data_IF_399051512871
#
_entry.id   IF_399051512871
#
_cell.length_a   1.000
_cell.length_b   1.000
_cell.length_c   1.000
_cell.angle_alpha   90.00
_cell.angle_beta   90.00
_cell.angle_gamma   90.00
#
_symmetry.space_group_name_H-M   'P 1'
#
loop_
_entity.id
_entity.type
_entity.pdbx_description
1 polymer ?
#
# COMPACT_ATOMS: atom_id res chain seq x y z
N UNK A 1 -2.76 -0.82 -28.52
CA UNK A 1 -4.04 -1.90 -27.57
C UNK A 1 -5.06 -0.60 -27.28
N UNK A 2 -5.94 -1.04 -27.99
CA UNK A 2 -7.02 -0.24 -27.34
C UNK A 2 -7.87 -0.48 -25.72
N UNK A 3 -7.81 0.57 -24.95
CA UNK A 3 -8.43 0.50 -23.88
C UNK A 3 -9.63 0.30 -23.76
N UNK A 4 -10.33 -0.80 -24.25
CA UNK A 4 -11.45 -1.12 -24.54
C UNK A 4 -12.59 -1.23 -23.44
N UNK A 5 -12.05 -2.23 -22.50
CA UNK A 5 -12.70 -2.55 -21.10
C UNK A 5 -13.01 -1.54 -19.90
N UNK A 6 -12.00 -0.79 -20.00
CA UNK A 6 -12.44 0.80 -19.28
C UNK A 6 -13.36 1.08 -19.70
N UNK A 7 -13.82 1.49 -20.71
CA UNK A 7 -15.01 2.20 -21.21
C UNK A 7 -16.09 1.72 -21.14
N UNK A 8 -16.42 0.28 -21.37
CA UNK A 8 -17.14 -0.66 -21.45
C UNK A 8 -18.10 -1.02 -20.01
N UNK A 9 -16.89 -1.06 -19.23
CA UNK A 9 -17.51 -1.52 -17.71
C UNK A 9 -18.56 -0.46 -17.06
N UNK A 10 -19.52 -0.90 -16.46
CA UNK A 10 -20.75 0.03 -15.96
C UNK A 10 -19.97 0.81 -14.77
N UNK A 11 -20.09 2.08 -14.74
CA UNK A 11 -20.20 2.45 -13.18
C UNK A 11 -21.61 2.54 -12.42
N UNK A 12 -21.57 2.78 -10.94
CA UNK A 12 -22.90 2.93 -10.68
C UNK A 12 -22.71 4.20 -9.24
N UNK A 13 -23.33 4.67 -8.92
CA UNK A 13 -23.63 6.25 -7.84
C UNK A 13 -23.93 4.72 -6.85
N UNK A 14 -22.85 5.49 -5.27
CA UNK A 14 -22.79 4.78 -4.67
C UNK A 14 -23.83 5.65 -3.51
N UNK A 15 -24.49 4.81 -2.90
CA UNK A 15 -25.61 5.52 -2.08
C UNK A 15 -24.75 5.54 -0.37
N UNK A 16 -25.12 6.75 0.19
CA UNK A 16 -24.15 6.94 1.67
C UNK A 16 -24.19 5.78 1.99
N UNK A 17 -24.80 4.57 2.55
CA UNK A 17 -24.87 3.51 3.51
C UNK A 17 -23.86 2.43 2.86
N UNK A 18 -23.27 2.53 1.60
CA UNK A 18 -22.55 1.95 0.56
C UNK A 18 -21.10 2.60 0.86
N UNK A 19 -20.84 3.96 1.20
CA UNK A 19 -19.64 4.32 1.19
C UNK A 19 -19.00 3.46 2.37
N UNK A 20 -17.59 3.51 2.13
CA UNK A 20 -16.61 2.91 3.33
C UNK A 20 -16.69 3.81 4.90
N UNK A 21 -17.25 3.40 5.47
CA UNK A 21 -16.93 4.05 6.96
C UNK A 21 -16.07 4.94 7.29
N UNK A 22 -15.00 4.87 6.92
CA UNK A 22 -14.09 5.99 7.08
C UNK A 22 -14.29 7.33 6.47
N UNK A 23 -14.70 7.34 4.82
CA UNK A 23 -15.23 8.23 4.19
C UNK A 23 -17.04 8.84 4.49
N UNK A 24 -17.80 7.58 5.01
CA UNK A 24 -19.06 8.27 5.48
C UNK A 24 -18.64 9.01 6.63
N UNK A 25 -17.85 8.52 7.54
CA UNK A 25 -17.69 9.42 8.95
C UNK A 25 -16.92 11.00 8.81
N UNK A 26 -15.98 10.99 7.65
CA UNK A 26 -15.36 12.11 7.30
C UNK A 26 -16.10 13.27 7.12
N UNK A 27 -15.73 14.23 7.75
CA UNK A 27 -16.28 15.90 7.10
C UNK A 27 -16.11 16.22 5.71
N UNK A 28 -15.22 15.41 5.24
CA UNK A 28 -15.19 16.04 3.77
C UNK A 28 -15.83 14.46 2.81
N UNK A 29 -16.75 13.94 3.57
CA UNK A 29 -17.29 12.99 3.10
C UNK A 29 -18.58 13.65 1.15
N UNK A 30 -18.20 13.35 0.09
CA UNK A 30 -18.63 13.82 -1.31
C UNK A 30 -19.80 13.54 -0.52
N UNK A 31 -20.78 14.31 -1.52
CA UNK A 31 -22.42 14.28 -1.52
C UNK A 31 -22.93 13.18 -2.43
N UNK A 32 -22.11 13.06 -3.90
CA UNK A 32 -22.20 12.10 -4.69
C UNK A 32 -20.66 11.45 -4.82
N UNK A 33 -20.72 9.37 -5.02
CA UNK A 33 -19.76 9.15 -5.20
C UNK A 33 -20.12 8.23 -6.44
N UNK A 34 -19.58 8.17 -7.22
CA UNK A 34 -19.26 7.15 -8.61
C UNK A 34 -18.37 6.19 -8.31
N UNK A 35 -18.93 4.80 -8.68
CA UNK A 35 -18.03 3.89 -8.66
C UNK A 35 -18.09 2.53 -9.90
N UNK A 36 -16.74 2.49 -10.39
CA UNK A 36 -16.35 1.88 -11.46
C UNK A 36 -15.47 0.42 -10.90
N UNK A 37 -15.77 -0.93 -11.10
CA UNK A 37 -15.44 -2.22 -9.99
C UNK A 37 -15.85 -2.80 -8.98
N UNK A 38 -15.22 -3.37 -7.65
CA UNK A 38 -15.36 -3.29 -7.19
C UNK A 38 -14.78 -2.51 -5.57
N UNK A 39 -15.39 -1.96 -4.57
CA UNK A 39 -15.26 -2.21 -3.12
C UNK A 39 -14.45 -3.02 -2.42
N UNK A 40 -13.22 -3.07 -2.19
CA UNK A 40 -13.11 -3.87 -0.70
C UNK A 40 -14.19 -4.08 0.69
N UNK A 41 -14.36 -4.91 1.18
CA UNK A 41 -15.03 -5.32 2.14
C UNK A 41 -14.86 -4.62 3.46
N UNK A 42 -15.66 -4.41 4.65
CA UNK A 42 -16.03 -3.31 5.24
C UNK A 42 -14.67 -3.71 6.77
N UNK A 43 -13.64 -4.94 6.27
CA UNK A 43 -13.05 -4.81 7.26
C UNK A 43 -11.92 -4.93 7.07
N UNK A 44 -11.37 -4.11 5.62
CA UNK A 44 -10.11 -3.75 5.08
C UNK A 44 -10.40 -2.13 5.41
N UNK A 45 -8.57 -1.75 5.86
CA UNK A 45 -8.19 -0.99 6.13
C UNK A 45 -7.60 -0.34 5.11
N UNK A 46 -7.72 1.27 4.74
CA UNK A 46 -7.40 2.27 3.49
C UNK A 46 -6.11 2.55 4.13
N UNK A 47 -5.03 2.74 3.55
CA UNK A 47 -3.82 3.44 3.62
C UNK A 47 -3.69 4.41 2.38
N UNK A 48 -4.09 5.39 2.25
CA UNK A 48 -4.07 6.74 1.27
C UNK A 48 -2.18 7.10 1.38
N UNK A 49 -1.72 6.28 0.42
CA UNK A 49 -0.20 6.57 -0.19
C UNK A 49 -0.01 7.16 -1.31
N UNK A 50 0.74 8.92 -1.26
CA UNK A 50 0.90 10.02 -2.29
C UNK A 50 2.07 10.72 -2.14
N UNK A 51 2.15 11.42 -3.18
CA UNK A 51 3.73 11.98 -3.65
C UNK A 51 4.30 13.04 -4.90
N UNK A 52 5.04 13.03 -4.76
CA UNK A 52 5.09 13.79 -6.10
C UNK A 52 4.87 13.04 -7.63
N UNK A 53 4.61 14.18 -8.44
CA UNK A 53 4.99 13.60 -9.91
C UNK A 53 5.70 13.30 -10.58
N UNK A 54 6.85 13.80 -10.03
CA UNK A 54 8.21 13.78 -10.78
C UNK A 54 9.01 13.15 -9.31
N UNK A 55 8.94 11.95 -9.59
CA UNK A 55 9.79 11.17 -8.30
C UNK A 55 11.05 10.80 -8.72
N UNK A 56 12.09 10.63 -8.04
CA UNK A 56 13.50 10.32 -7.69
C UNK A 56 13.37 8.62 -8.60
N UNK A 57 14.50 8.42 -9.27
CA UNK A 57 14.87 7.26 -9.74
C UNK A 57 14.24 5.64 -9.11
N UNK A 58 14.67 6.05 -7.54
CA UNK A 58 14.46 5.19 -6.56
C UNK A 58 13.10 5.08 -6.22
N UNK A 59 12.67 5.82 -6.39
CA UNK A 59 11.47 5.97 -5.96
C UNK A 59 10.10 4.54 -6.09
N UNK A 60 10.25 4.52 -7.32
CA UNK A 60 9.63 2.96 -7.56
C UNK A 60 9.73 1.85 -6.77
N UNK A 61 11.41 1.52 -6.76
CA UNK A 61 11.39 0.60 -5.64
C UNK A 61 11.20 0.67 -4.88
N UNK A 62 11.33 2.64 -4.00
CA UNK A 62 10.87 2.52 -2.39
C UNK A 62 9.21 2.16 -2.13
N UNK A 63 8.40 2.46 -3.27
CA UNK A 63 7.23 1.93 -3.36
C UNK A 63 6.55 0.95 -3.40
N UNK A 64 7.33 0.01 -3.53
CA UNK A 64 7.21 -1.85 -4.18
C UNK A 64 7.97 -2.21 -2.52
N UNK A 65 8.79 -1.60 -1.98
CA UNK A 65 9.47 -2.29 -0.39
C UNK A 65 7.87 -1.69 0.30
N UNK A 66 7.73 -0.66 0.47
CA UNK A 66 6.47 0.06 0.98
C UNK A 66 5.10 -0.50 1.34
N UNK A 67 5.05 -0.68 0.01
CA UNK A 67 3.49 -2.16 -0.17
C UNK A 67 3.87 -2.88 0.08
N UNK A 68 4.88 -3.73 -0.35
CA UNK A 68 4.87 -5.02 0.12
C UNK A 68 5.11 -5.15 1.65
N UNK A 69 4.93 -4.28 2.12
CA UNK A 69 5.28 -4.62 3.62
C UNK A 69 4.00 -4.83 4.22
N UNK A 70 3.01 -4.74 3.28
CA UNK A 70 1.43 -4.46 3.37
C UNK A 70 0.78 -5.93 3.16
N UNK A 71 1.84 -6.78 2.82
CA UNK A 71 1.06 -8.08 2.29
C UNK A 71 0.22 -9.38 3.45
N UNK A 72 -0.26 -9.72 3.81
CA UNK A 72 -0.97 -10.54 4.40
C UNK A 72 -1.70 -9.98 5.71
N UNK A 73 -2.23 -8.54 5.27
CA UNK A 73 -3.00 -7.79 6.03
C UNK A 73 -4.15 -7.18 5.47
N UNK A 74 -5.27 -6.64 6.04
CA UNK A 74 -6.16 -6.18 5.25
C UNK A 74 -6.51 -4.65 5.01
N UNK A 75 -4.89 -4.43 4.62
CA UNK A 75 -4.81 -3.06 3.67
C UNK A 75 -5.57 -3.17 2.68
N UNK A 76 -5.89 -1.57 2.21
CA UNK A 76 -5.98 -1.28 0.65
C UNK A 76 -5.58 -0.37 0.53
N UNK A 77 -4.60 0.19 -0.47
CA UNK A 77 -3.82 1.39 -1.35
C UNK A 77 -4.59 1.86 -1.68
N UNK A 78 -5.12 3.18 -1.05
CA UNK A 78 -5.92 4.21 -1.94
C UNK A 78 -4.79 5.44 -2.65
N UNK A 79 -4.86 6.05 -3.69
CA UNK A 79 -4.35 6.83 -4.29
C UNK A 79 -4.83 7.57 -5.20
N UNK A 80 -4.63 8.55 -6.37
CA UNK A 80 -5.19 9.27 -7.07
C UNK A 80 -4.90 9.03 -8.47
N UNK A 81 -4.33 7.88 -8.81
CA UNK A 81 -3.62 7.54 -10.28
C UNK A 81 -2.97 8.54 -11.09
N UNK A 82 -2.25 9.21 -10.46
CA UNK A 82 -1.70 10.20 -11.22
C UNK A 82 -0.07 10.00 -11.18
N UNK A 83 0.59 10.46 -12.33
CA UNK A 83 1.77 10.09 -12.21
C UNK A 83 2.60 9.98 -11.41
N UNK A 84 3.92 8.82 -11.38
CA UNK A 84 5.10 9.41 -10.08
C UNK A 84 4.29 8.45 -9.05
N UNK A 85 4.72 8.63 -7.75
CA UNK A 85 4.61 8.21 -6.82
C UNK A 85 2.83 7.64 -6.70
N UNK A 86 1.96 7.48 -6.61
CA UNK A 86 0.50 7.58 -6.55
C UNK A 86 0.45 6.11 -7.58
N UNK A 87 1.20 5.98 -8.95
CA UNK A 87 1.05 5.20 -10.11
C UNK A 87 1.70 4.31 -9.74
N UNK A 88 2.82 4.26 -9.24
CA UNK A 88 4.12 3.35 -8.40
C UNK A 88 3.48 2.36 -7.27
N UNK A 89 2.46 3.15 -6.34
CA UNK A 89 1.90 2.71 -5.31
C UNK A 89 0.66 1.89 -5.90
N UNK A 90 0.26 1.95 -7.19
CA UNK A 90 -1.24 1.10 -7.50
C UNK A 90 -0.27 -0.14 -8.02
N UNK A 91 0.59 0.00 -9.12
CA UNK A 91 1.46 -0.45 -9.51
C UNK A 91 1.69 -1.72 -8.24
N UNK A 92 2.83 -1.04 -7.31
CA UNK A 92 3.37 -2.41 -6.45
C UNK A 92 1.93 -2.94 -5.76
N UNK A 93 0.59 -2.34 -5.74
CA UNK A 93 -0.53 -3.18 -5.12
C UNK A 93 -1.01 -4.33 -6.02
N UNK A 94 -1.07 -4.55 -7.22
CA UNK A 94 -1.47 -4.97 -7.96
C UNK A 94 -0.37 -6.10 -8.06
N UNK A 95 0.86 -6.36 -8.22
CA UNK A 95 1.76 -7.06 -8.18
C UNK A 95 1.72 -7.64 -7.02
N UNK A 96 1.72 -7.33 -5.45
CA UNK A 96 1.92 -7.61 -4.53
C UNK A 96 0.30 -8.20 -3.65
N UNK A 97 -0.72 -8.40 -4.76
CA UNK A 97 -2.19 -8.81 -4.66
C UNK A 97 -2.61 -8.47 -3.56
N UNK A 98 -1.94 -6.97 -3.12
CA UNK A 98 -2.88 -6.29 -2.70
C UNK A 98 -4.10 -5.22 -2.89
N UNK A 99 -5.68 -4.99 -2.36
CA UNK A 99 -6.39 -4.82 -3.03
C UNK A 99 -5.84 -2.97 -3.27
N UNK A 100 -6.78 -2.42 -4.57
CA UNK A 100 -6.28 -0.51 -4.62
C UNK A 100 -7.21 -0.40 -5.18
N UNK A 101 -7.66 0.96 -4.21
CA UNK A 101 -8.71 2.00 -4.94
C UNK A 101 -8.23 3.71 -5.30
N UNK A 102 -8.22 3.64 -6.75
CA UNK A 102 -7.95 4.82 -7.26
C UNK A 102 -9.01 5.61 -7.39
N UNK A 103 -9.03 7.25 -7.20
CA UNK A 103 -9.79 8.36 -6.54
C UNK A 103 -9.59 9.27 -7.83
N UNK A 104 -10.34 9.73 -9.24
CA UNK A 104 -9.69 10.38 -9.84
C UNK A 104 -10.42 11.70 -9.92
N UNK A 105 -9.75 12.90 -10.55
CA UNK A 105 -10.30 14.38 -10.54
C UNK A 105 -10.65 14.89 -11.76
N UNK A 106 -11.81 13.17 -11.98
CA UNK A 106 -12.56 13.92 -13.26
C UNK A 106 -13.51 12.49 -13.19
N UNK A 107 -14.49 12.81 -14.45
CA UNK A 107 -15.59 11.41 -14.37
C UNK A 107 -15.26 10.59 -14.88
N UNK A 108 -16.14 8.90 -14.75
CA UNK A 108 -14.82 7.72 -14.58
C UNK A 108 -15.13 7.28 -15.79
N UNK A 109 -16.27 7.94 -16.95
CA UNK A 109 -15.58 8.03 -18.63
C UNK A 109 -15.38 8.79 -19.00
N UNK A 110 -14.78 10.00 -18.85
CA UNK A 110 -13.39 10.93 -18.52
C UNK A 110 -12.44 10.39 -19.75
N UNK A 111 -12.02 10.61 -20.97
CA UNK A 111 -10.66 9.61 -21.20
C UNK A 111 -9.20 10.01 -20.19
N UNK A 112 -8.85 8.43 -20.16
CA UNK A 112 -7.63 8.18 -19.17
C UNK A 112 -6.52 7.85 -20.53
N UNK A 113 -4.94 8.66 -20.36
CA UNK A 113 -4.50 8.36 -21.69
C UNK A 113 -2.94 7.90 -20.92
N UNK A 114 -2.42 6.78 -22.24
CA UNK A 114 -1.04 6.18 -21.80
C UNK A 114 -1.49 5.05 -20.74
N UNK A 115 -0.22 5.14 -20.11
CA UNK A 115 -0.16 3.75 -18.98
C UNK A 115 -1.32 4.01 -17.84
N UNK A 116 -1.85 5.49 -17.61
CA UNK A 116 -2.75 5.52 -16.53
C UNK A 116 -4.01 4.81 -16.85
N UNK A 117 -4.28 4.42 -17.71
CA UNK A 117 -5.27 4.00 -18.73
C UNK A 117 -4.69 2.46 -18.54
N UNK A 118 -3.95 1.87 -18.94
CA UNK A 118 -3.66 0.75 -18.59
C UNK A 118 -3.76 0.37 -17.23
N UNK A 119 -3.02 1.11 -16.83
CA UNK A 119 -3.25 0.66 -15.04
C UNK A 119 -4.43 0.94 -14.52
N UNK A 120 -5.60 1.74 -14.51
CA UNK A 120 -6.87 1.79 -14.25
C UNK A 120 -7.60 0.61 -14.64
N UNK A 121 -7.38 -0.01 -16.00
CA UNK A 121 -7.65 -1.54 -16.47
C UNK A 121 -7.41 -2.38 -15.19
N UNK A 122 -5.61 -2.26 -15.37
CA UNK A 122 -5.50 -3.65 -14.44
C UNK A 122 -6.46 -3.42 -12.69
N UNK A 123 -6.40 -2.22 -12.23
CA UNK A 123 -7.04 -1.92 -10.81
C UNK A 123 -8.38 -2.89 -11.04
N UNK A 124 -9.18 -3.07 -11.87
CA UNK A 124 -10.84 -2.85 -11.83
C UNK A 124 -10.31 -4.72 -12.27
N UNK A 125 -9.85 -4.98 -13.51
CA UNK A 125 -9.78 -6.39 -13.58
C UNK A 125 -9.02 -7.22 -12.21
N UNK A 126 -7.63 -6.77 -11.60
CA UNK A 126 -7.94 -7.12 -9.99
C UNK A 126 -8.86 -6.84 -8.69
N UNK A 127 -10.04 -6.63 -9.12
CA UNK A 127 -10.84 -6.54 -8.13
C UNK A 127 -10.89 -5.19 -7.45
N UNK A 128 -9.89 -4.35 -7.84
CA UNK A 128 -10.54 -2.72 -7.54
C UNK A 128 -11.28 -2.33 -7.60
N UNK A 129 -11.17 -0.32 -7.89
CA UNK A 129 -12.17 0.27 -7.60
C UNK A 129 -11.36 1.77 -8.41
N UNK A 130 -11.96 2.28 -9.38
CA UNK A 130 -12.52 3.33 -9.66
C UNK A 130 -13.43 4.65 -8.79
N UNK A 131 -12.95 5.72 -8.11
CA UNK A 131 -14.11 5.94 -7.89
C UNK A 131 -13.93 7.46 -7.99
N UNK A 132 -15.01 8.46 -8.53
CA UNK A 132 -14.82 10.10 -8.74
C UNK A 132 -16.28 10.49 -8.22
N UNK A 133 -16.33 11.99 -7.47
CA UNK A 133 -17.12 12.49 -6.73
C UNK A 133 -17.91 13.51 -8.47
N UNK A 134 -17.09 13.11 -9.44
CA UNK A 134 -17.97 13.81 -11.12
C UNK A 134 -18.65 12.96 -11.96
N UNK A 135 -19.76 13.84 -12.21
CA UNK A 135 -20.09 13.33 -13.81
C UNK A 135 -19.64 12.50 -14.36
N UNK A 136 -19.96 11.71 -15.66
CA UNK A 136 -19.18 10.83 -15.93
C UNK A 136 -18.20 10.88 -16.93
N UNK A 137 -18.58 12.21 -18.14
CA UNK A 137 -17.85 12.95 -18.96
C UNK A 137 -17.18 13.89 -18.44
N UNK A 138 -17.34 14.66 -17.12
CA UNK A 138 -16.46 15.42 -16.52
C UNK A 138 -15.12 15.51 -16.73
N UNK A 139 -14.73 16.71 -17.28
CA UNK A 139 -13.09 16.67 -17.84
C UNK A 139 -12.09 17.05 -16.41
N UNK A 140 -10.52 16.44 -16.37
CA UNK A 140 -9.65 16.85 -15.15
C UNK A 140 -9.86 18.49 -15.27
N UNK A 141 -9.93 18.82 -14.41
CA UNK A 141 -9.46 20.44 -14.33
C UNK A 141 -8.47 20.69 -12.86
N UNK A 142 -7.69 22.00 -12.98
CA UNK A 142 -7.14 22.10 -11.98
C UNK A 142 -7.19 21.95 -10.50
N UNK A 143 -8.64 22.16 -10.67
CA UNK A 143 -9.03 22.60 -9.23
C UNK A 143 -9.57 21.15 -8.43
N UNK A 144 -10.20 20.38 -9.15
CA UNK A 144 -10.42 18.98 -8.96
C UNK A 144 -9.70 18.10 -8.53
N UNK A 145 -8.30 18.23 -8.76
CA UNK A 145 -7.37 17.40 -8.19
C UNK A 145 -7.16 17.81 -7.02
N UNK A 146 -6.89 19.26 -6.52
CA UNK A 146 -7.29 19.44 -5.01
C UNK A 146 -8.29 18.88 -4.36
N UNK A 147 -9.41 18.99 -5.13
CA UNK A 147 -10.72 18.63 -4.26
C UNK A 147 -11.01 17.23 -3.77
N UNK A 148 -10.50 16.35 -4.70
CA UNK A 148 -10.20 15.05 -4.70
C UNK A 148 -9.31 14.76 -3.73
N UNK A 149 -8.33 14.94 -3.63
CA UNK A 149 -7.42 14.92 -2.51
C UNK A 149 -8.25 14.25 -1.17
N UNK A 150 -8.69 15.03 -0.90
CA UNK A 150 -9.58 15.03 0.69
C UNK A 150 -10.70 13.75 0.66
N UNK A 151 -11.08 13.14 -0.32
CA UNK A 151 -11.71 11.34 -0.42
C UNK A 151 -10.61 10.71 -0.65
N UNK A 152 -9.49 10.86 -1.12
CA UNK A 152 -8.52 9.86 -0.67
C UNK A 152 -7.99 9.53 0.74
N UNK A 153 -7.55 10.71 1.96
CA UNK A 153 -7.86 10.80 2.89
C UNK A 153 -8.72 10.45 3.72
N UNK A 154 -10.00 10.44 3.25
CA UNK A 154 -11.24 10.40 3.50
C UNK A 154 -11.64 8.54 3.82
N UNK A 155 -10.99 7.77 2.74
CA UNK A 155 -11.02 6.62 2.64
C UNK A 155 -10.33 5.58 3.80
N UNK A 156 -9.03 6.71 3.87
CA UNK A 156 -8.20 5.97 4.61
C UNK A 156 -7.71 6.14 5.89
N UNK A 157 -7.49 5.51 6.77
CA UNK A 157 -7.44 5.72 8.52
C UNK A 157 -5.93 6.36 8.29
N UNK A 158 -4.86 6.31 7.27
CA UNK A 158 -3.56 6.59 7.67
C UNK A 158 -3.24 7.14 6.19
N UNK A 159 -2.44 7.97 6.16
CA UNK A 159 -1.83 8.61 5.30
C UNK A 159 -0.45 8.56 5.29
N UNK A 160 0.42 7.82 4.18
CA UNK A 160 1.92 8.05 3.86
C UNK A 160 2.06 9.00 2.85
N UNK A 161 3.05 10.14 3.17
CA UNK A 161 3.63 10.88 2.16
C UNK A 161 4.90 10.24 2.01
N UNK A 162 4.92 9.80 0.62
CA UNK A 162 6.37 8.87 0.17
C UNK A 162 7.64 9.79 0.00
N UNK A 163 7.01 10.87 -0.69
CA UNK A 163 8.12 12.01 -1.55
C UNK A 163 7.36 13.34 -2.00
N UNK A 164 8.02 14.59 -1.62
CA UNK A 164 7.15 15.53 -1.53
C UNK A 164 8.22 16.98 -1.64
N UNK A 165 8.09 17.50 -2.39
CA UNK A 165 8.65 19.65 -2.13
C UNK A 165 7.89 20.02 -1.00
N UNK A 166 8.68 21.49 -0.89
CA UNK A 166 7.48 21.77 0.51
C UNK A 166 6.11 22.33 -0.66
N UNK A 167 5.97 22.84 -1.66
CA UNK A 167 5.26 23.22 -2.88
C UNK A 167 4.71 21.92 -3.19
N UNK A 168 4.33 20.22 -2.87
CA UNK A 168 3.77 19.44 -3.41
C UNK A 168 2.23 19.16 -3.01
N UNK A 169 1.62 18.57 -4.04
CA UNK A 169 0.40 18.71 -4.26
C UNK A 169 -0.01 17.53 -2.95
N UNK A 170 0.98 16.71 -2.84
CA UNK A 170 0.81 15.78 -1.54
C UNK A 170 0.79 16.27 -0.26
N UNK A 171 1.29 17.38 0.09
CA UNK A 171 0.93 18.00 1.57
C UNK A 171 -0.66 18.68 1.34
N UNK A 172 -1.07 18.81 0.65
CA UNK A 172 -2.99 19.24 0.53
C UNK A 172 -3.67 17.92 1.42
N UNK A 173 -3.06 16.40 0.65
CA UNK A 173 -3.53 15.73 1.48
C UNK A 173 -3.35 15.17 2.64
N UNK A 174 -2.07 15.77 2.80
CA UNK A 174 -1.38 15.19 4.05
C UNK A 174 -2.70 16.39 5.15
N UNK A 175 -2.81 17.68 5.01
CA UNK A 175 -3.21 18.83 5.40
C UNK A 175 -4.92 17.68 5.67
N UNK A 176 -5.71 17.68 4.81
CA UNK A 176 -7.02 16.75 4.94
C UNK A 176 -6.52 15.81 5.93
N UNK A 177 -5.55 14.64 5.92
CA UNK A 177 -5.27 13.66 6.68
C UNK A 177 -5.47 14.37 8.66
N UNK A 178 -4.73 14.72 8.52
CA UNK A 178 -3.99 15.88 9.62
C UNK A 178 -5.71 16.56 10.51
N UNK A 179 -6.03 17.35 9.53
CA UNK A 179 -7.82 18.17 9.83
C UNK A 179 -8.84 16.97 10.03
N UNK A 180 -8.71 16.07 10.23
CA UNK A 180 -9.38 14.92 10.87
C UNK A 180 -8.56 14.13 11.92
N UNK A 181 -7.74 14.61 11.90
CA UNK A 181 -7.09 13.93 13.54
C UNK A 181 -6.97 12.17 12.69
N UNK A 182 -6.67 11.87 11.63
CA UNK A 182 -6.41 10.83 11.15
C UNK A 182 -4.60 10.46 11.49
N UNK A 183 -3.80 9.51 11.02
CA UNK A 183 -2.63 9.42 11.38
C UNK A 183 -2.10 9.85 10.15
N UNK A 184 -0.91 10.70 10.19
CA UNK A 184 0.16 10.74 8.98
C UNK A 184 1.33 10.05 9.54
N UNK A 185 1.94 9.79 8.29
CA UNK A 185 3.37 9.22 8.15
C UNK A 185 3.96 10.16 6.61
N UNK A 186 5.29 9.86 7.10
CA UNK A 186 6.28 10.48 5.77
C UNK A 186 7.72 9.43 5.99
N UNK A 187 8.12 9.39 4.62
CA UNK A 187 9.23 8.75 4.11
C UNK A 187 10.07 9.99 4.61
N UNK A 188 11.52 9.92 4.97
CA UNK A 188 12.77 10.78 5.67
C UNK A 188 13.45 10.46 4.25
N UNK A 189 13.97 11.58 3.95
CA UNK A 189 14.98 11.67 2.72
C UNK A 189 16.25 12.39 3.31
N UNK A 190 16.83 12.59 2.26
CA UNK A 190 18.19 13.51 2.61
C UNK A 190 18.12 14.65 2.71
N UNK A 191 18.65 15.79 3.57
CA UNK A 191 18.08 16.97 3.93
C UNK A 191 18.61 17.99 2.73
N UNK A 192 19.52 17.77 1.77
CA UNK A 192 19.57 18.71 0.69
C UNK A 192 19.23 18.03 -0.40
N UNK A 193 18.18 16.92 -0.56
CA UNK A 193 17.41 16.55 -1.31
C UNK A 193 15.54 17.06 -1.10
N UNK A 194 15.76 18.06 -2.76
CA UNK A 194 14.80 19.05 -2.30
C UNK A 194 13.31 17.83 -2.90
N UNK A 195 13.30 16.47 -3.51
CA UNK A 195 12.29 16.21 -3.23
C UNK A 195 11.70 15.52 -1.75
N UNK A 196 12.09 15.38 -0.81
CA UNK A 196 12.21 15.08 0.35
C UNK A 196 12.03 16.28 1.16
N UNK A 197 12.27 17.56 0.84
CA UNK A 197 11.73 19.02 1.32
C UNK A 197 10.67 19.10 2.55
N UNK A 198 9.34 18.54 1.44
CA UNK A 198 8.09 18.66 1.94
C UNK A 198 8.16 17.17 3.07
N UNK A 199 8.31 16.33 3.32
CA UNK A 199 8.51 15.47 3.84
C UNK A 199 8.96 15.35 5.47
N UNK A 200 10.44 15.55 4.94
CA UNK A 200 11.42 16.15 6.24
C UNK A 200 10.50 17.39 7.13
N UNK A 201 10.23 18.25 6.35
CA UNK A 201 9.77 19.52 7.01
C UNK A 201 8.27 18.90 7.92
N UNK A 202 7.30 18.04 7.55
CA UNK A 202 6.35 17.43 8.47
C UNK A 202 6.69 16.35 9.50
N UNK A 203 7.93 15.89 9.18
CA UNK A 203 8.29 14.84 10.41
C UNK A 203 9.26 15.83 11.54
N UNK A 204 10.18 17.11 11.25
CA UNK A 204 10.60 18.23 12.07
C UNK A 204 9.83 19.00 12.87
N UNK A 205 8.57 19.26 11.87
CA UNK A 205 7.21 19.86 12.89
C UNK A 205 6.75 18.78 13.67
N UNK A 206 6.58 17.65 13.58
CA UNK A 206 6.03 16.72 14.34
C UNK A 206 4.89 15.96 14.25
N UNK A 207 4.28 16.98 13.00
CA UNK A 207 2.78 16.87 12.29
C UNK A 207 3.35 14.96 11.76
N UNK A 208 4.16 14.37 11.34
CA UNK A 208 3.92 13.07 10.91
C UNK A 208 4.72 12.11 11.36
N UNK A 209 4.55 10.15 11.46
CA UNK A 209 5.37 10.12 12.30
C UNK A 209 6.14 9.42 11.31
N UNK A 210 7.68 9.06 11.57
CA UNK A 210 8.46 8.81 10.36
C UNK A 210 8.29 7.19 10.10
N UNK A 211 8.38 6.63 8.59
CA UNK A 211 8.65 5.07 8.26
C UNK A 211 10.17 5.14 7.71
N UNK A 212 11.33 5.12 9.26
CA UNK A 212 12.47 4.85 8.38
C UNK A 212 13.11 3.85 7.26
N UNK A 213 12.16 2.73 7.43
CA UNK A 213 12.19 1.89 6.65
C UNK A 213 10.80 1.06 6.06
N UNK A 214 11.39 0.79 4.67
CA UNK A 214 9.75 0.24 4.35
C UNK A 214 9.02 -0.67 4.83
N UNK A 215 9.91 -1.45 5.14
CA UNK A 215 9.10 -2.55 5.96
C UNK A 215 8.76 -2.59 7.47
N UNK A 216 8.86 -1.21 7.89
CA UNK A 216 8.01 -1.08 9.64
C UNK A 216 6.88 0.52 8.83
N UNK A 217 6.53 -0.03 7.68
CA UNK A 217 5.42 1.07 7.35
C UNK A 217 4.01 0.09 7.72
N UNK A 218 3.52 -1.03 7.81
CA UNK A 218 2.80 -2.36 8.13
C UNK A 218 2.38 -1.54 9.92
N UNK A 219 3.89 -1.61 10.77
CA UNK A 219 3.51 -1.60 12.29
C UNK A 219 3.84 -0.27 12.68
N UNK A 220 3.91 0.98 11.89
CA UNK A 220 3.97 2.15 11.54
C UNK A 220 2.42 2.85 11.42
N UNK A 221 1.75 2.27 10.74
CA UNK A 221 -0.06 2.20 10.28
C UNK A 221 -0.44 1.61 11.44
N UNK A 222 -0.51 0.79 12.24
CA UNK A 222 -1.22 0.12 13.46
C UNK A 222 -1.84 -0.97 12.63
N UNK A 223 -1.50 -1.34 11.03
CA UNK A 223 -2.05 -2.49 10.70
C UNK A 223 -1.98 -3.72 11.65
N UNK A 224 -3.18 -4.68 12.07
CA UNK A 224 -2.53 -5.87 12.08
C UNK A 224 -1.97 -6.82 10.88
N UNK A 225 -1.37 -8.12 10.94
CA UNK A 225 -1.39 -9.03 10.46
C UNK A 225 -2.52 -10.16 10.56
N UNK A 226 -3.48 -10.56 9.59
CA UNK A 226 -4.25 -11.70 9.34
C UNK A 226 -3.69 -12.84 10.37
N UNK A 227 -4.59 -13.34 11.12
CA UNK A 227 -4.28 -14.29 12.26
C UNK A 227 -3.33 -15.62 11.66
N UNK A 228 -2.36 -15.76 12.26
CA UNK A 228 -1.03 -17.05 11.52
C UNK A 228 -1.87 -17.94 11.63
N UNK A 229 -2.83 -18.69 11.75
CA UNK A 229 -3.39 -19.19 11.07
C UNK A 229 -3.83 -19.32 9.44
N UNK A 230 -4.64 -18.27 9.28
CA UNK A 230 -4.71 -17.63 7.76
C UNK A 230 -3.61 -17.30 6.64
N UNK A 231 -2.37 -16.80 7.85
CA UNK A 231 -1.33 -16.66 6.81
C UNK A 231 -0.33 -18.62 6.44
N UNK A 232 -0.46 -19.40 7.23
CA UNK A 232 0.25 -20.55 7.46
C UNK A 232 -0.68 -21.38 5.87
N UNK A 233 -1.88 -21.00 5.65
CA UNK A 233 -2.56 -21.37 4.35
C UNK A 233 -2.74 -20.56 2.82
N UNK A 234 -1.98 -19.23 3.85
CA UNK A 234 -2.09 -18.48 2.35
C UNK A 234 -0.78 -18.28 1.75
N UNK A 235 0.22 -18.78 2.81
CA UNK A 235 1.93 -18.90 2.57
C UNK A 235 2.26 -20.28 1.69
N UNK A 236 1.21 -21.23 1.60
CA UNK A 236 1.02 -22.87 1.48
C UNK A 236 0.53 -22.57 0.02
N UNK A 237 0.10 -21.64 -0.73
CA UNK A 237 -0.07 -22.15 -2.15
C UNK A 237 0.96 -22.99 -2.97
N UNK A 238 0.62 -24.20 -2.98
CA UNK A 238 1.46 -24.78 -3.41
C UNK A 238 2.62 -25.67 -2.92
N UNK A 239 3.42 -24.88 -1.25
CA UNK A 239 4.28 -25.92 -0.88
C UNK A 239 3.94 -26.18 0.44
N UNK A 240 3.67 -27.76 0.75
CA UNK A 240 3.52 -28.13 1.94
C UNK A 240 4.98 -28.22 2.74
N UNK A 241 4.52 -27.32 4.08
CA UNK A 241 6.18 -26.96 4.85
C UNK A 241 6.68 -28.39 5.36
N UNK A 242 7.39 -29.16 5.82
CA UNK A 242 7.67 -29.93 6.70
C UNK A 242 7.36 -29.70 8.16
N UNK A 243 6.92 -30.75 8.86
CA UNK A 243 6.63 -29.93 10.17
C UNK A 243 7.77 -29.54 11.00
N UNK A 244 9.02 -29.90 10.81
CA UNK A 244 10.17 -28.92 11.28
C UNK A 244 9.97 -27.70 10.73
N UNK A 245 10.00 -27.51 9.42
CA UNK A 245 10.41 -26.04 9.02
C UNK A 245 8.72 -24.98 9.82
N UNK A 246 7.78 -25.53 9.86
CA UNK A 246 6.83 -24.94 10.47
C UNK A 246 7.01 -24.28 11.67
N UNK A 247 7.24 -25.13 12.97
CA UNK A 247 8.18 -25.18 14.18
C UNK A 247 8.75 -24.18 14.21
N UNK A 248 10.08 -24.55 13.08
CA UNK A 248 11.24 -23.37 13.64
C UNK A 248 10.83 -22.41 12.65
N UNK A 249 9.52 -22.04 11.87
CA UNK A 249 8.91 -20.40 11.34
C UNK A 249 8.24 -19.78 12.51
N UNK A 250 7.43 -20.92 13.31
CA UNK A 250 6.61 -20.24 14.31
C UNK A 250 7.29 -19.51 15.39
N UNK A 251 8.91 -20.45 15.77
CA UNK A 251 9.10 -20.19 17.31
C UNK A 251 10.24 -18.91 16.56
N UNK A 252 10.61 -18.62 15.46
CA UNK A 252 11.34 -17.24 15.01
C UNK A 252 10.96 -15.97 14.39
N UNK A 253 9.91 -16.56 14.03
CA UNK A 253 8.88 -15.44 13.12
C UNK A 253 9.34 -14.09 13.86
N UNK A 254 9.71 -13.18 12.62
CA UNK A 254 10.01 -11.88 12.65
C UNK A 254 11.10 -11.39 13.59
N UNK A 255 11.87 -12.60 13.96
CA UNK A 255 13.38 -12.28 14.26
C UNK A 255 14.64 -12.96 13.04
N UNK A 256 15.50 -12.25 13.55
CA UNK A 256 16.57 -12.30 12.89
C UNK A 256 18.21 -13.02 13.37
N UNK A 257 18.26 -13.94 13.11
CA UNK A 257 19.31 -15.38 13.51
C UNK A 257 20.62 -15.69 12.92
N UNK A 258 21.68 -15.79 13.79
CA UNK A 258 22.26 -16.88 12.87
C UNK A 258 22.32 -18.32 12.47
N UNK A 259 23.02 -19.30 11.93
CA UNK A 259 23.04 -20.06 12.13
C UNK A 259 23.17 -20.85 13.04
N UNK A 260 24.54 -20.54 13.82
CA UNK A 260 24.64 -21.25 15.44
C UNK A 260 23.74 -20.50 16.56
N UNK A 261 23.03 -19.38 16.41
CA UNK A 261 21.99 -19.07 17.38
C UNK A 261 21.01 -20.07 17.37
N UNK A 262 20.06 -20.51 15.64
CA UNK A 262 19.27 -21.35 15.28
C UNK A 262 19.87 -22.39 16.21
N UNK A 263 20.75 -23.39 15.70
CA UNK A 263 21.51 -24.50 16.03
C UNK A 263 21.62 -24.86 17.71
N UNK A 264 21.73 -23.48 17.98
CA UNK A 264 21.86 -23.61 19.90
C UNK A 264 20.26 -23.86 20.84
N UNK A 265 19.26 -22.95 20.14
CA UNK A 265 17.65 -22.28 20.30
C UNK A 265 17.38 -23.78 20.08
N UNK A 266 17.36 -24.71 19.14
CA UNK A 266 16.29 -25.77 18.31
C UNK A 266 16.97 -27.12 18.65
N UNK A 267 18.04 -27.08 18.89
CA UNK A 267 18.88 -28.70 18.99
C UNK A 267 18.93 -29.52 17.96
N UNK A 268 17.99 -28.97 16.52
CA UNK A 268 18.06 -29.67 15.39
C UNK A 268 20.04 -30.10 14.99
N UNK A 269 20.39 -31.12 14.17
CA UNK A 269 21.90 -31.40 13.66
C UNK A 269 21.70 -30.64 12.21
N UNK A 270 22.59 -30.73 12.11
CA UNK A 270 23.27 -29.26 11.04
C UNK A 270 22.80 -29.76 9.71
N UNK A 271 22.73 -31.41 8.92
CA UNK A 271 21.98 -31.02 7.84
C UNK A 271 20.20 -31.00 8.04
N UNK A 272 20.29 -30.88 8.79
CA UNK A 272 18.85 -31.03 8.98
C UNK A 272 17.89 -29.62 9.11
N UNK A 273 18.80 -28.74 10.21
CA UNK A 273 18.47 -27.61 10.18
C UNK A 273 19.12 -26.90 8.47
N UNK A 274 19.85 -27.21 8.04
CA UNK A 274 19.98 -26.90 6.42
C UNK A 274 19.13 -27.12 5.44
N UNK A 275 17.86 -28.02 5.70
CA UNK A 275 16.88 -28.71 4.97
C UNK A 275 15.87 -27.73 5.22
N UNK A 276 15.64 -27.34 6.45
CA UNK A 276 14.39 -26.86 7.05
C UNK A 276 14.71 -25.26 6.65
N UNK A 277 16.07 -24.69 6.73
CA UNK A 277 16.31 -23.38 6.50
C UNK A 277 16.32 -23.37 4.76
N UNK A 278 16.50 -24.50 3.75
CA UNK A 278 16.57 -24.46 2.42
C UNK A 278 15.10 -24.02 2.27
N UNK A 279 13.95 -25.33 2.83
CA UNK A 279 12.61 -25.02 2.80
C UNK A 279 12.08 -23.85 2.84
N UNK A 280 12.14 -23.18 3.58
CA UNK A 280 11.81 -21.47 4.25
C UNK A 280 12.26 -20.68 3.28
N UNK A 281 13.51 -20.94 2.67
CA UNK A 281 14.27 -19.69 1.80
C UNK A 281 13.13 -20.25 0.52
N UNK A 282 13.24 -21.28 0.21
CA UNK A 282 12.34 -21.28 -1.30
C UNK A 282 10.82 -21.02 -1.24
N UNK A 283 10.04 -21.38 0.34
CA UNK A 283 8.88 -21.08 0.52
C UNK A 283 9.05 -18.94 0.50
N UNK A 284 9.93 -18.46 0.65
CA UNK A 284 10.20 -16.95 0.83
C UNK A 284 9.47 -16.62 2.24
N UNK A 285 9.63 -17.60 3.13
CA UNK A 285 9.25 -17.26 4.68
C UNK A 285 10.81 -16.94 5.14
N UNK A 286 12.36 -16.80 4.37
CA UNK A 286 13.00 -16.87 5.28
C UNK A 286 13.93 -16.25 4.24
N UNK A 287 14.92 -15.44 4.29
CA UNK A 287 15.74 -14.48 3.39
C UNK A 287 16.92 -14.82 4.23
N UNK A 288 18.73 -15.32 3.48
CA UNK A 288 19.74 -15.04 3.82
C UNK A 288 20.56 -13.89 3.13
N UNK A 289 21.58 -14.04 4.22
CA UNK A 289 22.69 -12.65 3.43
C UNK A 289 23.37 -12.99 4.28
N UNK A 290 24.61 -12.60 3.75
CA UNK A 290 26.34 -12.79 3.69
C UNK A 290 26.65 -12.96 5.41
N UNK A 291 27.13 -14.19 5.69
CA UNK A 291 27.83 -14.60 6.71
C UNK A 291 26.70 -15.66 7.54
N UNK A 292 25.56 -16.06 7.04
CA UNK A 292 24.82 -17.28 7.51
C UNK A 292 23.92 -16.49 8.67
N UNK A 293 23.80 -15.15 8.50
CA UNK A 293 22.30 -14.86 9.26
C UNK A 293 20.78 -14.78 8.35
N UNK A 294 20.25 -15.39 9.02
CA UNK A 294 18.91 -15.83 8.04
C UNK A 294 17.78 -14.73 8.98
N UNK A 295 17.00 -14.41 8.22
CA UNK A 295 15.76 -13.34 8.54
C UNK A 295 14.16 -13.73 8.44
N UNK A 296 13.67 -14.01 9.07
CA UNK A 296 12.37 -14.68 9.31
C UNK A 296 11.54 -13.62 8.92
N UNK A 297 10.99 -13.59 7.89
CA UNK A 297 10.14 -12.73 6.97
C UNK A 297 9.02 -12.60 8.14
N UNK A 298 8.79 -12.34 9.24
CA UNK A 298 7.57 -12.03 10.00
C UNK A 298 6.19 -11.72 9.23
N UNK A 299 5.86 -12.33 9.45
CA UNK A 299 4.66 -12.32 8.84
C UNK A 299 3.56 -11.15 9.11
#
# INVERSE_FOLDING_TARGET
METKLLYSEPYRELSPEKLPLSLRNSKYCPKRLFCKGMLPTADKIGIAMVGTRRPSTSAEELCRRLVTSLQHTNAVVVSGLAQGIDSYCHRAALDSGIPTIAVLAQGLNAKIEGERAVLAERIIDAGGALLSEYESDTPAYKGNFVARNRIISGLSQTTLVVQSRKKGGALLTAQFCMDENKQLLACPGNFDDELYSGTNALLDSGRAKPVFVPESLRSAAGIPLLDGTKIGELATCGVQLSTGAQDVFKRFNGFRKTFSELQQEIGFKTPELLAILTELEISGLVTSKDNFQFYFNGA
#
